data_IF_637740881025
#
_entry.id   IF_637740881025
#
_cell.length_a   1.000
_cell.length_b   1.000
_cell.length_c   1.000
_cell.angle_alpha   90.00
_cell.angle_beta   90.00
_cell.angle_gamma   90.00
#
_symmetry.space_group_name_H-M   'P 1'
#
loop_
_entity.id
_entity.type
_entity.pdbx_description
1 polymer ?
#
# COMPACT_ATOMS: atom_id res chain seq x y z
N UNK A 1 9.51 10.74 17.24
CA UNK A 1 8.51 11.13 17.87
C UNK A 1 7.39 9.48 17.23
N UNK A 2 7.00 8.76 18.06
CA UNK A 2 6.19 8.24 17.33
C UNK A 2 4.70 8.59 17.93
N UNK A 3 4.17 9.13 16.78
CA UNK A 3 2.28 9.31 16.16
C UNK A 3 1.62 8.47 16.73
N UNK A 4 -0.26 8.46 16.53
CA UNK A 4 -0.83 7.92 17.18
C UNK A 4 -0.82 6.57 16.56
N UNK A 5 -0.97 5.72 17.55
CA UNK A 5 -1.27 3.85 17.34
C UNK A 5 -3.03 3.49 16.72
N UNK A 6 -2.54 2.64 16.01
CA UNK A 6 -4.33 2.47 15.79
C UNK A 6 -4.24 0.93 15.37
N UNK A 7 -5.39 0.45 15.75
CA UNK A 7 -5.79 -0.94 15.70
C UNK A 7 -6.44 -1.26 14.44
N UNK A 8 -6.23 -2.03 13.64
CA UNK A 8 -6.84 -2.56 12.31
C UNK A 8 -6.84 -3.74 12.12
N UNK A 9 -7.81 -4.37 10.77
CA UNK A 9 -8.24 -5.53 10.37
C UNK A 9 -6.92 -5.63 9.04
N UNK A 10 -6.57 -6.26 8.65
CA UNK A 10 -5.70 -6.21 7.50
C UNK A 10 -6.01 -7.83 6.65
N UNK A 11 -6.57 -6.92 5.16
CA UNK A 11 -6.84 -7.49 4.12
C UNK A 11 -6.13 -7.59 2.58
N UNK A 12 -5.56 -8.64 2.44
CA UNK A 12 -4.92 -8.68 1.80
C UNK A 12 -5.58 -8.51 -0.07
N UNK A 13 -5.45 -7.40 -0.61
CA UNK A 13 -6.22 -7.08 -1.82
C UNK A 13 -5.62 -8.30 -2.75
N UNK A 14 -6.72 -8.54 -3.56
CA UNK A 14 -6.67 -9.74 -4.90
C UNK A 14 -6.31 -9.01 -6.33
N UNK A 15 -6.17 -9.48 -7.67
CA UNK A 15 -5.66 -8.96 -8.52
C UNK A 15 -6.54 -7.20 -8.74
N UNK A 16 -7.88 -7.17 -9.44
CA UNK A 16 -8.73 -6.71 -9.54
C UNK A 16 -8.39 -4.75 -8.78
N UNK A 17 -8.52 -5.19 -7.66
CA UNK A 17 -8.52 -4.47 -6.21
C UNK A 17 -6.86 -4.10 -6.03
N UNK A 18 -6.45 -5.10 -5.88
CA UNK A 18 -4.70 -4.47 -6.16
C UNK A 18 -4.73 -3.35 -6.89
N UNK A 19 -4.86 -3.79 -8.57
CA UNK A 19 -4.63 -2.62 -9.48
C UNK A 19 -5.16 -1.25 -9.56
N UNK A 20 -6.39 -1.68 -9.07
CA UNK A 20 -7.54 -0.01 -8.28
C UNK A 20 -6.60 0.55 -7.33
N UNK A 21 -6.44 -0.07 -6.18
CA UNK A 21 -5.05 0.82 -5.26
C UNK A 21 -4.19 1.15 -6.22
N UNK A 22 -3.13 0.27 -6.96
CA UNK A 22 -1.79 0.93 -7.41
C UNK A 22 -2.38 2.47 -8.32
N UNK A 23 -3.26 2.29 -8.80
CA UNK A 23 -3.72 3.23 -9.76
C UNK A 23 -3.96 4.30 -9.00
N UNK A 24 -4.81 4.26 -7.93
CA UNK A 24 -5.42 5.33 -6.79
C UNK A 24 -3.69 6.19 -6.17
N UNK A 25 -3.11 5.02 -5.88
CA UNK A 25 -1.98 5.53 -5.38
C UNK A 25 -0.93 5.84 -5.79
N UNK A 26 -0.53 5.64 -7.25
CA UNK A 26 0.10 6.19 -8.22
C UNK A 26 -0.36 7.61 -8.58
N UNK A 27 -1.38 7.95 -8.75
CA UNK A 27 -2.31 9.31 -8.98
C UNK A 27 -2.03 10.18 -7.64
N UNK A 28 -1.99 9.97 -6.26
CA UNK A 28 -1.81 10.55 -5.71
C UNK A 28 -0.23 10.99 -5.13
N UNK A 29 0.74 9.78 -5.13
CA UNK A 29 2.00 9.74 -5.03
C UNK A 29 2.93 9.30 -6.40
N UNK A 30 2.81 10.82 -7.60
CA UNK A 30 3.18 9.77 -8.78
C UNK A 30 4.73 9.26 -8.70
N UNK A 31 5.90 10.07 -7.50
CA UNK A 31 7.21 9.89 -7.70
C UNK A 31 7.59 8.68 -6.94
N UNK A 32 6.58 8.35 -6.01
CA UNK A 32 6.75 7.14 -5.11
C UNK A 32 6.36 5.49 -5.71
N UNK A 33 4.56 5.87 -5.77
CA UNK A 33 4.86 4.26 -6.75
C UNK A 33 4.51 4.78 -8.36
N UNK A 34 5.01 5.58 -9.12
CA UNK A 34 5.68 5.49 -10.94
C UNK A 34 6.71 5.15 -10.55
N UNK A 35 7.72 5.72 -9.90
CA UNK A 35 9.60 5.47 -9.74
C UNK A 35 10.09 4.75 -8.92
N UNK A 36 9.84 5.41 -7.27
CA UNK A 36 10.59 4.48 -6.68
C UNK A 36 10.30 2.95 -5.94
N UNK A 37 9.15 2.89 -5.99
CA UNK A 37 8.23 1.66 -5.34
C UNK A 37 8.69 0.65 -6.81
N UNK A 38 8.12 0.89 -7.94
CA UNK A 38 8.87 0.03 -9.29
C UNK A 38 10.38 -0.47 -9.22
N UNK A 39 11.46 0.33 -8.92
CA UNK A 39 12.80 0.30 -8.82
C UNK A 39 13.06 -0.48 -7.67
N UNK A 40 12.31 -0.50 -6.38
CA UNK A 40 12.88 -1.17 -5.25
C UNK A 40 12.73 -2.44 -5.19
N UNK A 41 10.92 -2.79 -5.92
CA UNK A 41 10.71 -4.12 -6.29
C UNK A 41 11.19 -4.84 -7.24
N UNK A 42 11.82 -4.01 -8.49
CA UNK A 42 13.01 -5.12 -9.21
C UNK A 42 14.08 -5.18 -8.98
N UNK A 43 14.96 -4.12 -7.90
CA UNK A 43 15.98 -4.79 -7.13
C UNK A 43 16.16 -5.94 -6.26
N UNK A 44 14.72 -5.88 -5.74
CA UNK A 44 14.52 -7.18 -4.82
C UNK A 44 13.86 -8.85 -5.53
N UNK A 45 13.40 -8.22 -6.80
CA UNK A 45 12.96 -9.78 -7.24
C UNK A 45 11.73 -9.83 -6.83
N UNK A 46 11.27 -8.79 -6.08
CA UNK A 46 9.49 -8.98 -5.03
C UNK A 46 8.03 -8.38 -5.98
N UNK A 47 7.48 -8.73 -5.74
CA UNK A 47 5.80 -8.15 -6.03
C UNK A 47 5.29 -7.38 -5.25
N UNK A 48 4.90 -6.32 -5.59
CA UNK A 48 4.08 -5.77 -4.68
C UNK A 48 2.43 -5.85 -4.14
N UNK A 49 2.58 -6.19 -3.03
CA UNK A 49 1.38 -6.42 -1.76
C UNK A 49 0.69 -5.29 -1.25
N UNK A 50 -0.91 -5.01 -1.66
CA UNK A 50 -1.51 -4.73 -1.32
C UNK A 50 -2.94 -4.49 -0.14
N UNK A 51 -2.58 -3.99 0.84
CA UNK A 51 -3.92 -4.32 2.22
C UNK A 51 -4.97 -3.13 2.44
N UNK A 52 -5.92 -3.70 2.54
CA UNK A 52 -7.09 -2.65 2.93
C UNK A 52 -7.14 -2.83 4.25
N UNK A 53 -6.96 -1.18 4.96
CA UNK A 53 -7.19 -1.88 6.58
C UNK A 53 -8.06 -1.22 7.07
N UNK A 54 -9.26 -1.85 7.85
CA UNK A 54 -10.16 -1.81 8.58
C UNK A 54 -10.12 -1.22 9.59
N UNK A 55 -10.13 0.16 10.16
CA UNK A 55 -10.17 0.49 11.30
C UNK A 55 -10.86 -0.26 12.61
N UNK A 56 -10.13 -1.06 13.70
CA UNK A 56 -10.96 -1.27 14.83
C UNK A 56 -10.55 -0.99 16.07
N UNK A 57 -11.40 0.22 15.94
CA UNK A 57 -11.67 1.38 17.38
C UNK A 57 -10.11 1.88 17.74
N UNK A 58 -10.06 3.02 17.49
CA UNK A 58 -8.61 3.95 18.07
C UNK A 58 -9.11 3.89 19.94
N UNK A 59 -7.65 3.35 20.44
CA UNK A 59 -7.24 3.37 21.73
C UNK A 59 -6.63 4.47 22.37
#
# INVERSE_FOLDING_TARGET
MTGPRVLATARLLESVEAASAYRTLRRRFPLVYGVLVPIELRLRRATGLYYELVLSSVQ
#
